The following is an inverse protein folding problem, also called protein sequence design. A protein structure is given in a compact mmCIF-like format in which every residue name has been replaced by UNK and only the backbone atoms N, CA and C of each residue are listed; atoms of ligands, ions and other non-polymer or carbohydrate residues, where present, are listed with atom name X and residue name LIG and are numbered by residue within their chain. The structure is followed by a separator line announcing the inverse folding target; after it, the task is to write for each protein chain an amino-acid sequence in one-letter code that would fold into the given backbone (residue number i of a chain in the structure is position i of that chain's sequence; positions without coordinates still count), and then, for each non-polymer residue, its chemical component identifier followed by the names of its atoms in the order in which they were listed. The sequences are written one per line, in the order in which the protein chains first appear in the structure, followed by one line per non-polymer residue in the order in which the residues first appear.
data_IF_108861258342
#
_entry.id   IF_108861258342
#
_cell.length_a   1.000
_cell.length_b   1.000
_cell.length_c   1.000
_cell.angle_alpha   90.00
_cell.angle_beta   90.00
_cell.angle_gamma   90.00
#
_symmetry.space_group_name_H-M   'P 1'
#
loop_
_entity.id
_entity.type
_entity.pdbx_description
1 polymer ?
#
# COMPACT_ATOMS: atom_id res chain seq x y z
N UNK A 1 3.81 20.76 -11.55
CA UNK A 1 2.35 20.71 -11.52
C UNK A 1 0.99 21.17 -12.10
N UNK A 2 1.15 21.76 -12.85
CA UNK A 2 -0.43 22.21 -14.08
C UNK A 2 -0.75 21.39 -14.65
N UNK A 3 -0.64 20.38 -15.57
CA UNK A 3 -1.55 19.41 -16.48
C UNK A 3 -2.22 18.42 -15.66
N UNK A 4 -1.16 17.56 -14.93
CA UNK A 4 -1.69 16.96 -14.37
C UNK A 4 -2.75 16.68 -13.02
N UNK A 5 -2.27 17.66 -12.60
CA UNK A 5 -3.13 18.25 -11.44
C UNK A 5 -4.56 19.25 -11.75
N UNK A 6 -4.63 19.22 -13.10
CA UNK A 6 -5.78 19.67 -13.78
C UNK A 6 -6.94 18.55 -14.11
N UNK A 7 -5.89 17.58 -14.47
CA UNK A 7 -6.98 15.79 -15.09
C UNK A 7 -7.07 15.84 -13.78
N UNK A 8 -6.45 15.56 -12.71
CA UNK A 8 -6.77 15.04 -11.27
C UNK A 8 -8.02 15.90 -10.51
N UNK A 9 -7.90 17.38 -10.61
CA UNK A 9 -8.44 18.00 -9.65
C UNK A 9 -8.60 19.29 -10.35
N UNK A 10 -10.03 19.46 -11.34
CA UNK A 10 -9.76 20.58 -12.53
C UNK A 10 -10.25 21.65 -11.99
N UNK A 11 -11.30 20.88 -11.09
CA UNK A 11 -11.92 22.91 -9.94
C UNK A 11 -10.68 23.42 -8.88
N UNK A 12 -9.47 22.66 -8.65
CA UNK A 12 -8.66 22.91 -7.86
C UNK A 12 -7.96 24.40 -7.59
N UNK A 13 -7.45 25.25 -7.06
CA UNK A 13 -7.11 26.17 -7.56
C UNK A 13 -5.63 26.65 -7.79
N UNK A 14 -5.71 27.46 -8.40
CA UNK A 14 -4.73 27.81 -9.77
C UNK A 14 -2.86 27.34 -9.26
N UNK A 15 -2.24 27.06 -9.95
CA UNK A 15 -0.69 27.05 -9.11
C UNK A 15 0.09 28.27 -8.42
N UNK A 16 -0.28 29.24 -9.07
CA UNK A 16 0.24 30.46 -8.96
C UNK A 16 -0.74 30.91 -7.41
N UNK A 17 -1.51 30.68 -6.97
CA UNK A 17 -2.28 30.41 -5.63
C UNK A 17 -1.43 29.56 -4.70
N UNK A 18 -1.32 28.39 -4.88
CA UNK A 18 -0.86 27.78 -4.14
C UNK A 18 0.50 28.17 -3.91
N UNK A 19 1.15 28.56 -4.67
CA UNK A 19 2.57 28.76 -4.41
C UNK A 19 2.86 30.28 -3.43
N UNK A 20 1.91 30.97 -3.47
CA UNK A 20 1.62 32.16 -2.55
C UNK A 20 1.06 31.59 -1.24
N UNK A 21 0.45 30.70 -1.40
CA UNK A 21 -0.39 29.66 -0.24
C UNK A 21 1.19 29.00 0.73
N UNK A 22 2.07 28.18 0.28
CA UNK A 22 3.08 27.43 0.34
C UNK A 22 3.94 28.21 0.98
N UNK A 23 4.22 29.62 0.39
CA UNK A 23 5.25 30.86 1.31
C UNK A 23 4.23 31.25 2.72
N UNK A 24 3.23 31.25 3.37
CA UNK A 24 2.40 31.48 4.16
C UNK A 24 3.33 30.69 5.41
N UNK A 25 3.35 31.36 6.98
CA UNK A 25 4.20 30.75 8.08
C UNK A 25 3.23 29.38 8.17
N UNK A 26 1.67 29.24 7.85
CA UNK A 26 0.93 28.24 8.34
C UNK A 26 1.34 26.90 7.84
N UNK A 27 1.83 27.00 6.80
CA UNK A 27 2.34 25.47 5.83
C UNK A 27 3.23 24.74 6.17
N UNK A 28 2.83 23.49 6.96
CA UNK A 28 3.72 22.35 7.37
C UNK A 28 3.67 21.67 6.54
N UNK A 29 3.14 21.31 5.91
CA UNK A 29 3.28 20.02 4.94
C UNK A 29 2.64 20.56 3.60
N UNK A 30 3.43 19.75 2.72
CA UNK A 30 2.98 19.83 1.40
C UNK A 30 3.07 18.34 0.87
N UNK A 31 1.20 18.02 0.07
CA UNK A 31 1.34 16.51 -0.47
C UNK A 31 1.21 16.73 -2.47
N UNK A 32 2.25 16.28 -2.99
CA UNK A 32 2.32 15.15 -4.11
C UNK A 32 2.47 14.53 -4.55
N UNK A 33 2.29 14.09 -6.12
CA UNK A 33 2.65 12.87 -6.20
C UNK A 33 3.45 12.69 -7.23
N UNK A 34 4.21 11.14 -7.81
CA UNK A 34 4.71 10.71 -9.17
C UNK A 34 3.46 10.89 -9.70
N UNK A 35 3.71 11.30 -11.23
CA UNK A 35 2.97 11.22 -12.73
C UNK A 35 3.30 10.64 -14.13
N UNK A 36 4.24 11.00 -13.99
CA UNK A 36 5.34 10.80 -14.95
C UNK A 36 6.53 11.22 -14.12
N UNK A 37 7.93 11.23 -15.66
CA UNK A 37 9.12 11.92 -15.19
C UNK A 37 9.18 13.31 -14.71
N UNK A 38 9.98 14.06 -14.61
CA UNK A 38 10.30 15.00 -13.61
C UNK A 38 8.87 15.89 -12.75
N UNK A 39 7.62 14.99 -12.73
CA UNK A 39 6.66 15.80 -11.84
C UNK A 39 7.07 15.78 -10.72
N UNK A 40 7.04 14.79 -9.69
CA UNK A 40 7.64 14.81 -8.50
C UNK A 40 8.56 15.72 -7.65
N UNK A 41 9.85 15.14 -8.60
CA UNK A 41 10.89 16.19 -8.12
C UNK A 41 11.21 17.46 -8.75
N UNK A 42 10.52 18.06 -9.60
CA UNK A 42 10.53 19.30 -9.93
C UNK A 42 9.41 19.95 -8.87
N UNK A 43 8.21 18.86 -9.02
CA UNK A 43 7.15 19.96 -7.76
C UNK A 43 8.12 20.22 -6.31
N UNK A 44 8.67 18.89 -5.65
CA UNK A 44 9.94 19.34 -4.85
C UNK A 44 11.02 20.03 -4.14
N UNK A 45 11.65 20.44 -5.65
CA UNK A 45 12.74 21.03 -5.69
C UNK A 45 12.00 22.90 -5.63
N UNK A 46 10.86 22.68 -6.22
CA UNK A 46 10.06 23.95 -6.45
C UNK A 46 9.71 24.36 -4.93
N UNK A 47 8.89 23.46 -4.16
CA UNK A 47 8.38 23.88 -3.32
C UNK A 47 9.83 24.14 -1.81
N UNK A 48 10.59 23.64 -1.57
CA UNK A 48 11.61 23.29 -0.93
C UNK A 48 12.36 24.72 -1.27
N UNK A 49 12.45 25.88 -2.52
CA UNK A 49 12.83 26.80 -2.93
C UNK A 49 11.83 28.10 -2.10
N UNK A 50 11.11 27.50 -1.59
CA UNK A 50 9.86 28.23 -1.04
C UNK A 50 9.37 28.52 -0.11
N UNK A 51 9.99 27.19 1.00
CA UNK A 51 9.57 26.59 2.03
C UNK A 51 10.17 25.68 2.31
N UNK A 52 11.51 25.78 2.70
CA UNK A 52 12.38 24.31 3.45
C UNK A 52 11.91 23.94 4.51
N UNK A 53 11.12 24.83 5.20
CA UNK A 53 10.37 24.04 6.46
C UNK A 53 9.64 23.01 6.48
N UNK A 54 8.98 23.16 4.96
CA UNK A 54 7.94 22.11 5.28
C UNK A 54 8.03 20.93 4.97
N UNK A 55 7.30 19.94 5.43
CA UNK A 55 7.52 18.31 5.23
C UNK A 55 7.18 18.19 3.92
N UNK A 56 7.59 17.41 3.28
CA UNK A 56 7.47 16.95 1.69
C UNK A 56 6.47 15.87 1.87
N UNK A 57 5.71 15.57 1.78
CA UNK A 57 4.49 14.19 1.28
C UNK A 57 4.71 14.00 0.28
N UNK A 58 5.11 13.12 -0.04
CA UNK A 58 4.97 12.57 -1.82
C UNK A 58 4.67 11.14 -1.97
N UNK A 59 4.53 10.54 -2.69
CA UNK A 59 4.34 9.44 -3.36
C UNK A 59 3.60 8.96 -4.96
N UNK A 60 3.11 7.97 -4.94
CA UNK A 60 2.12 7.65 -6.26
C UNK A 60 0.63 7.50 -5.82
N UNK A 61 -0.34 7.91 -6.80
CA UNK A 61 -1.49 7.19 -5.85
C UNK A 61 -1.70 5.89 -6.87
N UNK A 62 -2.82 5.12 -5.62
CA UNK A 62 -3.71 3.89 -6.13
C UNK A 62 -4.86 3.84 -6.51
N UNK A 63 -5.15 3.56 -7.98
CA UNK A 63 -6.73 3.26 -8.15
C UNK A 63 -7.42 2.57 -6.89
N UNK A 64 -8.63 3.01 -6.62
CA UNK A 64 -9.71 2.67 -5.94
C UNK A 64 -10.69 2.53 -7.12
N UNK A 65 -11.85 1.32 -6.62
CA UNK A 65 -12.87 1.06 -7.12
C UNK A 65 -14.23 2.42 -7.17
N UNK A 66 -14.60 2.78 -7.84
CA UNK A 66 -15.63 3.79 -8.88
C UNK A 66 -14.43 5.20 -9.47
N UNK A 67 -12.93 5.26 -9.16
CA UNK A 67 -12.56 6.17 -10.37
C UNK A 67 -12.84 5.87 -11.47
N UNK A 68 -12.35 6.94 -11.92
CA UNK A 68 -12.83 6.83 -14.14
C UNK A 68 -11.72 6.63 -14.78
N UNK A 69 -11.92 5.72 -15.58
CA UNK A 69 -10.58 4.86 -16.02
C UNK A 69 -9.55 5.80 -16.79
N UNK A 70 -9.85 6.95 -17.40
CA UNK A 70 -8.65 7.91 -17.89
C UNK A 70 -7.88 8.42 -16.19
N UNK A 71 -8.42 8.48 -15.34
CA UNK A 71 -7.84 9.24 -13.59
C UNK A 71 -6.73 7.87 -13.32
N UNK A 72 -7.76 6.29 -13.60
CA UNK A 72 -7.52 5.48 -12.97
C UNK A 72 -5.79 4.89 -13.88
N UNK A 73 -5.53 5.39 -15.14
CA UNK A 73 -4.30 4.96 -16.17
C UNK A 73 -3.25 5.64 -15.48
N UNK A 74 -3.81 7.28 -15.14
CA UNK A 74 -2.54 8.58 -15.04
C UNK A 74 -2.24 7.89 -13.34
N UNK A 75 -3.19 7.36 -12.50
CA UNK A 75 -2.02 7.06 -11.31
C UNK A 75 -1.30 6.05 -11.40
N UNK A 76 -1.65 4.52 -12.43
CA UNK A 76 -1.04 3.57 -12.74
C UNK A 76 0.29 3.51 -13.45
N UNK A 77 0.49 5.00 -14.02
CA UNK A 77 1.76 5.41 -14.77
C UNK A 77 2.47 6.20 -13.91
N UNK A 78 1.89 7.31 -12.66
CA UNK A 78 2.94 7.52 -11.83
C UNK A 78 3.37 6.73 -10.61
N UNK A 79 2.72 5.69 -10.61
CA UNK A 79 3.41 4.46 -9.75
C UNK A 79 4.66 3.92 -10.71
N UNK A 80 4.58 3.83 -12.17
CA UNK A 80 6.30 3.07 -12.85
C UNK A 80 6.81 4.38 -12.38
N UNK A 81 6.95 5.75 -12.44
CA UNK A 81 7.96 6.87 -12.10
C UNK A 81 8.16 7.23 -10.53
N UNK A 82 7.49 6.47 -9.75
CA UNK A 82 8.00 6.71 -8.57
C UNK A 82 8.97 6.43 -8.01
N UNK A 83 9.81 5.41 -8.46
CA UNK A 83 11.38 4.90 -7.76
C UNK A 83 12.34 6.23 -8.55
N UNK A 84 12.03 6.32 -9.62
CA UNK A 84 13.27 7.39 -10.54
C UNK A 84 12.58 8.70 -9.43
N UNK A 85 11.34 8.97 -9.77
CA UNK A 85 11.11 10.40 -8.88
C UNK A 85 12.20 10.16 -7.60
N UNK A 86 11.88 9.25 -6.33
CA UNK A 86 12.24 9.14 -5.58
C UNK A 86 13.60 9.06 -5.07
N UNK A 87 14.50 9.12 -6.12
CA UNK A 87 16.06 8.93 -6.27
C UNK A 87 16.30 10.48 -6.56
N UNK A 88 15.53 11.02 -7.52
CA UNK A 88 15.74 12.11 -8.14
C UNK A 88 15.68 13.34 -6.62
N UNK A 89 14.91 12.82 -5.89
CA UNK A 89 14.80 14.37 -4.68
C UNK A 89 15.74 14.13 -3.65
N UNK A 90 16.22 12.44 -3.43
CA UNK A 90 16.91 12.03 -2.45
C UNK A 90 18.58 12.70 -2.88
N UNK A 91 19.02 12.50 -4.08
CA UNK A 91 20.13 12.73 -4.13
C UNK A 91 20.39 14.33 -4.88
N UNK A 92 19.37 14.65 -4.49
CA UNK A 92 19.02 16.44 -4.30
C UNK A 92 19.15 16.98 -3.07
N UNK A 93 19.42 16.29 -2.15
CA UNK A 93 19.76 16.66 -0.71
C UNK A 93 18.67 17.52 -0.49
N UNK A 94 17.29 17.91 -0.54
CA UNK A 94 17.10 19.00 -0.02
C UNK A 94 17.07 19.27 1.43
N UNK A 95 16.46 20.15 2.25
CA UNK A 95 16.39 20.31 3.63
C UNK A 95 15.59 20.14 4.21
N UNK A 96 14.45 19.77 3.38
CA UNK A 96 12.75 19.51 4.10
C UNK A 96 12.86 18.23 4.59
N UNK A 97 12.21 18.09 5.76
CA UNK A 97 11.71 16.56 6.12
C UNK A 97 10.87 15.96 5.14
N UNK A 98 11.37 14.76 4.49
CA UNK A 98 10.70 13.86 3.59
C UNK A 98 9.84 12.57 3.89
N UNK A 99 8.92 12.45 3.27
CA UNK A 99 8.01 11.39 3.46
C UNK A 99 7.54 10.79 2.59
N UNK A 100 7.17 9.62 2.26
CA UNK A 100 6.93 8.94 0.84
C UNK A 100 5.37 7.99 1.03
N UNK A 101 4.50 8.22 0.80
CA UNK A 101 3.59 7.43 0.33
C UNK A 101 3.53 6.03 -0.81
N UNK A 102 3.92 4.70 -0.26
CA UNK A 102 4.53 3.71 -1.02
C UNK A 102 3.35 2.54 -1.37
N UNK A 103 3.32 2.03 -2.27
CA UNK A 103 2.69 0.80 -2.71
C UNK A 103 2.84 -0.19 -1.65
N UNK A 104 1.36 -0.85 -1.55
CA UNK A 104 1.75 -1.83 -0.35
C UNK A 104 2.40 -3.31 -0.45
N UNK A 105 3.12 -3.51 -1.15
CA UNK A 105 4.23 -4.55 -1.79
C UNK A 105 5.37 -3.84 -1.02
N UNK A 106 5.59 -2.34 -1.58
CA UNK A 106 6.98 -2.02 -0.82
C UNK A 106 6.79 -1.84 0.89
N UNK A 107 5.87 -1.31 1.04
CA UNK A 107 5.58 -1.39 2.97
C UNK A 107 6.05 -2.98 3.70
N UNK A 108 5.50 -4.06 2.70
CA UNK A 108 5.64 -4.96 3.06
C UNK A 108 7.11 -5.88 2.93
N UNK A 109 7.68 -5.48 1.73
CA UNK A 109 8.86 -5.70 1.53
C UNK A 109 10.14 -4.98 2.61
N UNK A 110 9.70 -3.54 2.94
CA UNK A 110 10.34 -3.25 4.23
C UNK A 110 10.21 -3.52 5.64
N UNK A 111 8.74 -4.10 5.37
CA UNK A 111 8.36 -4.78 7.04
C UNK A 111 8.73 -6.38 6.65
N UNK A 112 9.18 -7.02 6.03
CA UNK A 112 9.79 -8.21 5.58
C UNK A 112 10.10 -9.25 7.19
N UNK A 113 11.12 -8.73 7.67
CA UNK A 113 11.81 -9.85 8.90
C UNK A 113 10.88 -9.96 10.24
N UNK A 114 9.53 -8.92 10.03
CA UNK A 114 8.74 -8.45 11.38
C UNK A 114 7.58 -9.90 10.50
N UNK A 115 7.22 -9.48 9.41
CA UNK A 115 5.96 -10.27 8.36
C UNK A 115 6.43 -11.79 8.77
N UNK A 116 7.93 -11.73 8.52
CA UNK A 116 8.30 -13.19 8.64
C UNK A 116 8.10 -13.82 10.25
N UNK A 117 8.95 -13.20 10.92
CA UNK A 117 8.90 -13.46 12.46
C UNK A 117 7.87 -13.87 12.97
N UNK A 118 6.64 -12.56 12.77
CA UNK A 118 4.84 -12.89 12.94
C UNK A 118 4.37 -14.20 12.48
N UNK A 119 5.15 -14.76 11.25
CA UNK A 119 4.00 -15.82 10.95
C UNK A 119 4.80 -16.71 11.60
N UNK A 120 6.35 -16.82 11.47
CA UNK A 120 6.67 -18.33 12.54
C UNK A 120 6.50 -18.25 13.93
N UNK A 121 5.68 -17.31 14.16
CA UNK A 121 5.04 -17.44 15.95
C UNK A 121 3.66 -17.86 15.96
N UNK A 122 3.27 -18.33 14.62
CA UNK A 122 1.77 -18.71 14.58
C UNK A 122 1.37 -20.05 14.78
N UNK A 123 2.75 -20.60 13.76
CA UNK A 123 2.92 -22.43 14.47
C UNK A 123 2.11 -22.91 13.49
N UNK A 124 1.50 -22.23 12.19
CA UNK A 124 1.25 -22.66 10.86
C UNK A 124 1.59 -23.88 10.29
N UNK A 125 0.67 -24.85 9.98
CA UNK A 125 1.42 -26.22 9.55
C UNK A 125 1.37 -25.77 7.69
N UNK A 126 1.85 -26.85 6.98
CA UNK A 126 2.32 -26.64 5.33
C UNK A 126 0.70 -26.76 4.88
N UNK A 127 -0.35 -27.43 5.43
CA UNK A 127 -1.78 -27.36 4.66
C UNK A 127 -2.36 -26.51 5.24
N UNK A 128 -2.26 -25.54 6.15
CA UNK A 128 -2.90 -24.56 6.85
C UNK A 128 -3.31 -23.50 5.57
N UNK A 129 -4.46 -23.39 5.11
CA UNK A 129 -4.78 -22.61 4.50
C UNK A 129 -5.18 -20.67 4.71
N UNK A 130 -3.76 -20.03 4.81
CA UNK A 130 -4.23 -18.44 5.34
C UNK A 130 -4.10 -17.39 4.56
N UNK A 131 -5.25 -16.74 4.24
CA UNK A 131 -5.75 -15.31 3.49
C UNK A 131 -4.86 -14.74 3.68
N UNK A 132 -4.15 -13.91 2.62
CA UNK A 132 -3.30 -13.10 2.66
C UNK A 132 -3.52 -12.08 1.06
N UNK A 133 -3.52 -10.35 0.95
CA UNK A 133 -3.41 -10.08 -0.23
C UNK A 133 -1.69 -9.93 -0.77
N UNK A 134 -1.61 -9.45 -1.76
CA UNK A 134 -0.50 -10.08 -3.42
C UNK A 134 0.56 -9.71 -2.16
N UNK A 135 0.84 -8.61 -1.23
CA UNK A 135 1.68 -8.14 -0.64
C UNK A 135 2.69 -8.82 0.22
N UNK A 136 1.74 -9.26 0.91
CA UNK A 136 2.43 -10.50 2.00
C UNK A 136 2.43 -11.97 1.42
N UNK A 137 1.85 -12.21 0.58
CA UNK A 137 1.96 -13.24 -0.31
C UNK A 137 3.27 -13.13 -0.82
N UNK A 138 3.58 -12.13 -1.76
CA UNK A 138 5.31 -12.06 -1.95
C UNK A 138 6.22 -12.64 -1.25
N UNK A 139 6.42 -11.63 -0.01
CA UNK A 139 7.10 -11.79 1.56
C UNK A 139 7.42 -13.19 2.08
N UNK A 140 5.93 -13.96 1.97
CA UNK A 140 6.22 -15.33 2.46
C UNK A 140 6.61 -16.33 1.41
N UNK A 141 6.19 -16.35 0.06
CA UNK A 141 6.34 -17.21 -0.77
C UNK A 141 7.94 -16.76 -1.15
N UNK A 142 8.81 -15.14 -0.53
CA UNK A 142 10.09 -15.60 -1.04
C UNK A 142 11.03 -16.33 -0.07
N UNK A 143 10.62 -15.89 1.40
CA UNK A 143 10.90 -16.05 2.70
C UNK A 143 10.66 -17.43 3.11
N UNK A 144 9.60 -18.25 2.79
CA UNK A 144 8.93 -19.06 3.57
C UNK A 144 7.63 -20.10 3.11
N UNK A 145 8.84 -20.36 1.95
CA UNK A 145 7.86 -21.71 0.71
C UNK A 145 7.89 -22.58 1.91
N UNK A 146 6.86 -23.24 1.35
CA UNK A 146 6.36 -24.58 2.47
C UNK A 146 5.96 -24.61 3.14
N UNK A 147 5.99 -23.26 3.85
CA UNK A 147 5.76 -23.24 5.63
C UNK A 147 3.80 -23.61 5.70
N UNK A 148 2.88 -22.73 5.02
CA UNK A 148 1.63 -23.04 4.80
C UNK A 148 1.45 -22.63 3.69
N UNK A 149 0.30 -23.03 3.60
CA UNK A 149 -0.46 -23.16 2.25
C UNK A 149 -1.11 -21.31 2.10
N UNK A 150 -0.39 -20.47 1.56
CA UNK A 150 -0.58 -18.89 1.51
C UNK A 150 -2.03 -18.94 0.60
N UNK A 151 -3.11 -18.23 1.12
CA UNK A 151 -4.12 -18.21 0.03
C UNK A 151 -4.33 -16.80 -0.81
N UNK A 152 -3.47 -16.41 -1.45
CA UNK A 152 -3.35 -15.13 -2.21
C UNK A 152 -5.00 -14.80 -2.64
N UNK A 153 -5.50 -13.48 -2.22
CA UNK A 153 -6.63 -13.22 -2.30
C UNK A 153 -6.77 -11.74 -3.18
N UNK A 154 -7.30 -11.50 -4.68
CA UNK A 154 -6.77 -10.56 -4.94
C UNK A 154 -8.25 -8.86 -4.76
N UNK A 155 -7.80 -8.09 -4.34
CA UNK A 155 -8.57 -7.21 -3.85
C UNK A 155 -9.53 -6.73 -4.97
N UNK A 156 -10.24 -7.62 -5.56
CA UNK A 156 -11.35 -7.68 -6.67
C UNK A 156 -12.59 -6.43 -6.26
N UNK A 157 -12.78 -6.06 -4.86
CA UNK A 157 -13.98 -4.72 -4.82
C UNK A 157 -13.37 -3.90 -4.72
N UNK A 158 -12.10 -3.80 -4.45
CA UNK A 158 -11.55 -2.14 -4.86
C UNK A 158 -10.89 -2.22 -5.86
N UNK A 159 -11.30 -2.81 -7.02
CA UNK A 159 -10.45 -2.24 -8.10
C UNK A 159 -9.17 -3.27 -8.08
N UNK A 160 -9.33 -3.79 -7.77
CA UNK A 160 -7.93 -5.25 -7.76
C UNK A 160 -6.41 -4.08 -8.07
N UNK A 161 -6.20 -3.06 -7.68
CA UNK A 161 -4.99 -2.16 -7.59
C UNK A 161 -4.59 -1.98 -6.76
N UNK A 162 -4.50 -2.84 -4.99
CA UNK A 162 -4.37 -2.25 -4.15
C UNK A 162 -4.16 -3.76 -3.53
N UNK A 163 -2.44 -4.74 -3.18
CA UNK A 163 -2.30 -5.20 -2.84
C UNK A 163 -2.02 -5.34 -1.01
N UNK A 164 -2.84 -4.64 -0.46
CA UNK A 164 -2.89 -4.45 0.94
C UNK A 164 -4.00 -5.00 1.55
N UNK A 165 -3.49 -5.99 2.79
CA UNK A 165 -4.43 -6.96 3.50
C UNK A 165 -5.86 -6.53 3.99
N UNK A 166 -5.54 -5.32 4.64
CA UNK A 166 -6.48 -4.88 5.83
C UNK A 166 -7.60 -4.60 4.84
N UNK A 167 -7.11 -3.84 2.97
CA UNK A 167 -8.52 -3.95 2.04
C UNK A 167 -9.16 -4.97 1.17
N UNK A 168 -8.66 -6.68 2.07
CA UNK A 168 -9.34 -7.74 1.56
C UNK A 168 -10.88 -7.38 2.10
N UNK A 169 -11.80 -8.19 1.38
CA UNK A 169 -13.10 -8.56 2.02
C UNK A 169 -13.31 -10.15 1.80
N UNK A 170 -14.23 -10.26 3.00
CA UNK A 170 -14.53 -11.54 3.03
C UNK A 170 -15.19 -11.92 1.53
N UNK A 171 -15.72 -11.46 0.68
CA UNK A 171 -16.29 -11.53 -0.81
C UNK A 171 -15.51 -12.02 -1.59
N UNK A 172 -13.87 -10.79 -1.45
CA UNK A 172 -12.87 -11.57 -2.52
C UNK A 172 -12.28 -12.78 -1.62
N UNK A 173 -12.58 -13.25 -0.63
CA UNK A 173 -12.01 -14.47 -0.36
C UNK A 173 -12.69 -15.56 -0.22
N UNK A 174 -14.29 -15.53 -0.11
CA UNK A 174 -15.60 -15.89 -0.88
C UNK A 174 -15.15 -16.28 -2.68
N UNK A 175 -14.69 -15.99 -3.21
CA UNK A 175 -14.47 -15.87 -4.47
C UNK A 175 -13.13 -16.68 -5.27
N UNK A 176 -12.58 -16.53 -4.18
CA UNK A 176 -11.39 -17.22 -4.16
C UNK A 176 -11.31 -18.91 -3.93
N UNK A 177 -11.98 -18.70 -2.62
CA UNK A 177 -12.34 -20.47 -2.52
C UNK A 177 -12.70 -21.78 -3.39
N UNK A 178 -11.57 -22.74 -3.51
CA UNK A 178 -12.07 -23.54 -3.94
C UNK A 178 -12.87 -25.39 -3.09
N UNK A 179 -12.18 -25.89 -2.50
CA UNK A 179 -12.05 -26.54 -1.70
C UNK A 179 -12.00 -26.55 -0.31
N UNK A 180 -11.96 -25.44 0.23
CA UNK A 180 -11.33 -25.13 1.84
C UNK A 180 -12.38 -25.58 2.85
N UNK A 181 -12.46 -26.56 4.00
CA UNK A 181 -13.51 -26.77 4.83
C UNK A 181 -13.40 -26.00 6.10
N UNK A 182 -12.22 -24.99 6.26
CA UNK A 182 -11.79 -24.17 6.97
C UNK A 182 -10.55 -22.74 6.11
N UNK A 183 -10.45 -22.02 7.08
CA UNK A 183 -9.09 -20.91 6.59
C UNK A 183 -9.07 -20.27 8.02
N UNK A 184 -7.47 -19.53 7.89
CA UNK A 184 -7.04 -18.47 8.77
C UNK A 184 -7.26 -17.38 8.34
N UNK A 185 -7.86 -16.12 8.92
CA UNK A 185 -8.19 -14.93 8.35
C UNK A 185 -7.32 -14.23 9.47
N UNK A 186 -6.47 -13.44 8.90
CA UNK A 186 -5.87 -12.33 9.26
C UNK A 186 -6.73 -11.05 10.29
N UNK A 187 -6.79 -11.05 11.44
CA UNK A 187 -7.59 -10.46 12.02
C UNK A 187 -7.88 -8.53 12.04
N UNK A 188 -7.13 -8.21 11.11
CA UNK A 188 -6.70 -6.81 10.44
C UNK A 188 -8.18 -6.84 9.07
N UNK A 189 -8.39 -7.95 8.61
CA UNK A 189 -9.34 -8.08 7.56
C UNK A 189 -11.04 -7.73 7.74
N UNK A 190 -10.76 -7.83 9.32
CA UNK A 190 -12.29 -8.42 10.46
C UNK A 190 -12.44 -6.96 11.43
N UNK A 191 -11.28 -6.48 11.50
CA UNK A 191 -11.31 -5.28 12.27
C UNK A 191 -11.49 -4.03 11.39
N UNK A 192 -12.46 -3.88 10.37
CA UNK A 192 -13.01 -2.73 9.79
C UNK A 192 -13.21 -1.27 10.82
N UNK A 193 -13.25 -0.23 10.20
CA UNK A 193 -13.82 0.87 11.14
C UNK A 193 -15.48 0.61 11.55
N UNK A 194 -16.08 -0.50 10.59
CA UNK A 194 -17.40 -0.25 10.45
C UNK A 194 -18.13 -1.55 11.49
N UNK A 195 -17.28 -1.66 12.13
CA UNK A 195 -17.19 -2.83 13.40
C UNK A 195 -16.28 -4.11 13.62
N UNK A 196 -16.45 -4.75 15.05
CA UNK A 196 -15.59 -5.82 15.18
C UNK A 196 -16.62 -7.10 14.53
N UNK A 197 -15.78 -7.76 13.83
CA UNK A 197 -16.29 -9.20 13.34
C UNK A 197 -16.62 -8.58 11.71
N UNK A 198 -16.30 -7.59 11.04
CA UNK A 198 -16.60 -7.05 9.86
C UNK A 198 -15.29 -6.61 9.12
N UNK A 199 -15.41 -7.25 7.63
CA UNK A 199 -14.36 -6.46 6.89
C UNK A 199 -14.65 -5.06 6.29
N UNK A 200 -14.16 -4.30 5.33
CA UNK A 200 -13.96 -3.01 5.08
C UNK A 200 -14.83 -3.21 4.00
N UNK A 201 -15.81 -3.44 3.12
CA UNK A 201 -17.12 -3.69 2.77
C UNK A 201 -18.52 -3.90 3.76
N UNK A 202 -18.31 -4.55 5.31
CA UNK A 202 -19.60 -4.24 6.33
C UNK A 202 -19.82 -5.39 6.26
N UNK A 203 -19.04 -6.78 5.39
CA UNK A 203 -19.57 -8.13 5.78
C UNK A 203 -18.98 -8.71 6.95
N UNK A 204 -20.52 -8.97 7.53
CA UNK A 204 -19.57 -9.97 8.70
C UNK A 204 -19.32 -11.10 8.80
N UNK A 205 -18.57 -11.68 9.60
CA UNK A 205 -18.11 -13.27 9.27
C UNK A 205 -19.03 -14.47 9.50
N UNK A 206 -19.76 -14.13 10.64
CA UNK A 206 -20.98 -15.49 9.93
C UNK A 206 -21.96 -15.09 8.51
N UNK A 207 -21.94 -14.31 7.79
CA UNK A 207 -22.86 -14.11 7.11
C UNK A 207 -21.97 -15.00 5.83
N UNK A 208 -20.26 -14.53 6.04
CA UNK A 208 -19.66 -15.41 4.96
C UNK A 208 -19.67 -17.11 5.57
N UNK A 209 -19.39 -17.61 6.79
CA UNK A 209 -19.63 -18.45 6.91
C UNK A 209 -21.06 -19.50 6.93
N UNK A 210 -22.35 -18.44 6.70
CA UNK A 210 -23.36 -19.33 6.39
C UNK A 210 -23.57 -18.91 4.72
N UNK A 211 -22.97 -18.25 4.08
CA UNK A 211 -23.01 -18.48 2.56
C UNK A 211 -22.01 -19.28 2.45
N UNK A 212 -21.09 -19.85 2.71
CA UNK A 212 -19.83 -20.54 2.13
C UNK A 212 -19.53 -21.63 2.79
N UNK A 213 -20.59 -21.95 3.71
CA UNK A 213 -19.68 -23.55 4.91
C UNK A 213 -18.35 -23.67 5.20
N UNK A 214 -17.84 -22.41 5.09
CA UNK A 214 -16.35 -22.59 5.11
C UNK A 214 -16.11 -22.23 6.64
N UNK A 215 -15.54 -22.96 7.49
CA UNK A 215 -14.90 -22.18 9.30
C UNK A 215 -14.33 -21.52 8.87
N UNK A 216 -14.02 -20.56 9.77
CA UNK A 216 -13.08 -19.28 9.95
C UNK A 216 -12.19 -19.53 11.21
N UNK A 217 -11.29 -19.07 11.38
CA UNK A 217 -10.28 -19.41 12.06
C UNK A 217 -9.85 -17.94 12.32
N UNK A 218 -9.53 -16.77 13.28
CA UNK A 218 -9.31 -15.59 13.13
C UNK A 218 -8.09 -15.85 13.84
N UNK A 219 -6.77 -15.18 13.33
CA UNK A 219 -4.97 -14.75 13.34
C UNK A 219 -5.13 -13.16 14.10
N UNK A 220 -4.96 -13.51 15.22
CA UNK A 220 -5.25 -12.49 16.44
C UNK A 220 -4.22 -11.72 16.04
N UNK A 221 -2.97 -12.21 15.83
CA UNK A 221 -1.42 -11.32 16.50
C UNK A 221 -1.17 -10.16 14.88
N UNK A 222 -1.87 -10.87 13.99
CA UNK A 222 -2.24 -10.17 12.58
C UNK A 222 -3.29 -9.20 12.54
N UNK A 223 -3.10 -7.62 13.42
CA UNK A 223 -4.60 -7.02 13.87
C UNK A 223 -3.86 -5.89 12.90
N UNK A 224 -5.05 -4.93 12.34
CA UNK A 224 -4.06 -3.48 12.32
C UNK A 224 -3.44 -2.44 13.18
N UNK A 225 -3.49 -3.18 14.11
CA UNK A 225 -1.63 -2.20 14.98
C UNK A 225 -1.00 -2.77 14.31
N UNK A 226 -0.45 -3.89 13.99
CA UNK A 226 0.32 -4.43 13.32
C UNK A 226 0.98 -3.71 12.17
N UNK A 227 -0.56 -3.33 11.36
CA UNK A 227 -0.25 -2.26 9.53
C UNK A 227 0.01 -1.15 10.12
N UNK A 228 -0.54 -0.49 11.30
CA UNK A 228 -0.51 0.65 11.14
C UNK A 228 0.95 1.60 12.02
N UNK A 229 1.77 0.75 13.15
CA UNK A 229 2.87 1.00 13.98
C UNK A 229 4.33 1.17 13.01
N UNK A 230 3.56 1.31 11.40
CA UNK A 230 5.23 1.48 10.69
C UNK A 230 5.06 1.95 8.98
N UNK A 231 3.65 2.69 8.63
CA UNK A 231 3.59 3.52 8.10
C UNK A 231 4.25 4.89 8.25
N UNK A 232 4.70 5.63 8.90
CA UNK A 232 5.36 6.74 9.51
C UNK A 232 7.06 6.42 10.07
N UNK A 233 6.88 5.01 10.63
CA UNK A 233 8.66 5.13 10.57
C UNK A 233 9.53 4.10 9.01
N UNK A 234 8.76 3.56 8.21
CA UNK A 234 9.25 3.18 7.43
C UNK A 234 9.13 4.38 6.22
N UNK A 235 8.01 5.29 5.74
CA UNK A 235 7.66 6.39 4.82
C UNK A 235 8.60 6.91 4.64
N UNK A 236 9.94 7.45 5.43
CA UNK A 236 10.85 8.31 5.28
C UNK A 236 11.48 8.11 4.07
N UNK A 237 11.59 8.90 3.06
CA UNK A 237 12.24 9.04 1.56
C UNK A 237 13.39 8.03 1.36
N UNK A 238 14.24 7.96 2.59
CA UNK A 238 15.58 7.77 2.78
C UNK A 238 15.23 6.35 2.82
N UNK A 239 14.36 5.98 3.37
CA UNK A 239 14.41 3.79 3.86
C UNK A 239 13.88 3.25 2.57
N UNK A 240 12.95 4.28 1.67
CA UNK A 240 12.24 3.71 0.13
C UNK A 240 13.61 3.81 -0.36
N UNK A 241 14.67 4.73 -0.63
CA UNK A 241 15.65 4.59 -1.83
C UNK A 241 16.74 3.76 -1.30
N UNK A 242 17.08 3.68 0.22
CA UNK A 242 18.18 2.97 0.71
C UNK A 242 17.27 1.74 0.51
N UNK A 243 16.60 1.18 0.93
CA UNK A 243 16.44 -0.22 2.20
C UNK A 243 15.28 -0.96 0.34
N UNK A 244 14.40 -0.36 -0.04
CA UNK A 244 13.73 -0.86 -1.48
C UNK A 244 14.42 -0.36 -2.40
N UNK A 245 14.40 0.66 -3.12
CA UNK A 245 14.73 1.23 -4.74
C UNK A 245 16.18 0.33 -4.82
N UNK A 246 17.05 0.88 -4.27
CA UNK A 246 18.38 0.17 -4.47
C UNK A 246 18.44 -1.29 -3.76
N UNK A 247 17.95 -1.80 -2.99
CA UNK A 247 18.03 -3.44 -3.14
C UNK A 247 18.16 -4.26 -3.83
N UNK A 248 19.12 -4.96 -3.29
CA UNK A 248 19.62 -6.42 -4.76
C UNK A 248 18.43 -6.83 -5.11
N UNK A 249 17.74 -7.46 -4.04
CA UNK A 249 16.55 -8.34 -4.17
C UNK A 249 15.38 -7.57 -4.98
N UNK A 250 15.25 -6.62 -4.82
CA UNK A 250 13.79 -6.38 -5.33
C UNK A 250 13.42 -6.58 -7.03
N UNK A 251 14.43 -6.78 -7.59
CA UNK A 251 13.84 -7.73 -8.81
C UNK A 251 12.97 -8.84 -8.95
N UNK A 252 13.78 -9.58 -7.74
CA UNK A 252 13.06 -10.84 -7.51
C UNK A 252 12.21 -10.67 -6.60
N UNK A 253 12.14 -9.78 -5.95
CA UNK A 253 10.55 -9.75 -4.90
C UNK A 253 9.67 -8.98 -6.02
N UNK A 254 9.75 -8.10 -7.13
CA UNK A 254 8.75 -7.48 -7.76
C UNK A 254 8.18 -8.97 -8.92
N UNK A 255 9.08 -9.74 -9.59
CA UNK A 255 8.95 -10.71 -10.38
C UNK A 255 8.17 -11.93 -9.79
N UNK A 256 8.21 -12.16 -8.23
CA UNK A 256 6.59 -12.86 -7.53
C UNK A 256 5.36 -12.45 -8.46
N UNK A 257 4.93 -12.77 -9.37
CA UNK A 257 3.63 -12.96 -9.80
C UNK A 257 2.57 -13.70 -8.79
N UNK A 258 1.59 -12.95 -7.51
CA UNK A 258 0.70 -13.30 -7.48
C UNK A 258 -0.49 -14.43 -7.84
N UNK A 259 -0.11 -15.18 -8.37
CA UNK A 259 -1.25 -16.62 -9.42
C UNK A 259 -2.52 -16.11 -9.35
N UNK A 260 -3.04 -15.59 -10.19
CA UNK A 260 -4.53 -15.65 -10.34
C UNK A 260 -5.44 -16.52 -9.85
#
# INVERSE_FOLDING_TARGET
LGEYRQKLMPHAPSVKHLMKVLDGPAVSSANFYAFDENTMSTDAKTISQVNARCVLWMGCLTPVGGIPEATGRLMRQGRKHLAVEAEKIYDAGLPNFTTIHTEAYVTAFLNRGRIISLFDSLELEKRDPVVMAGSVHRILTMFRKNRARFLHVPNATLGGDSDCTVLLTLNDIARRLTNEKYLYVPQCIVESGRGANRDIAGVHVDDFVSKTGVKVRILPKISTKFANNRLYRNGSLQNYVEDYVRNPLIRSYEAITSIA
#
